data_IF_393632804091
#
_entry.id   IF_393632804091
#
_cell.length_a   1.000
_cell.length_b   1.000
_cell.length_c   1.000
_cell.angle_alpha   90.00
_cell.angle_beta   90.00
_cell.angle_gamma   90.00
#
_symmetry.space_group_name_H-M   'P 1'
#
loop_
_entity.id
_entity.type
_entity.pdbx_description
1 polymer ?
#
# COMPACT_ATOMS: atom_id res chain seq x y z
N UNK A 1 -9.69 9.84 2.05
CA UNK A 1 -9.34 10.14 2.99
C UNK A 1 -8.80 9.64 4.36
N UNK A 2 -9.04 8.78 4.25
CA UNK A 2 -8.64 7.97 5.67
C UNK A 2 -6.98 7.67 5.08
N UNK A 3 -6.51 7.40 3.56
CA UNK A 3 -4.85 7.54 3.88
C UNK A 3 -4.61 8.94 4.16
N UNK A 4 -5.05 9.31 3.53
CA UNK A 4 -4.50 11.04 3.51
C UNK A 4 -4.21 12.00 5.20
N UNK A 5 -5.18 11.32 6.45
CA UNK A 5 -5.40 11.74 7.40
C UNK A 5 -4.14 10.72 7.92
N UNK A 6 -3.96 9.44 7.46
CA UNK A 6 -2.71 8.70 8.33
C UNK A 6 -1.38 8.97 7.65
N UNK A 7 -1.34 9.62 6.39
CA UNK A 7 0.10 10.52 5.84
C UNK A 7 0.02 11.50 6.71
N UNK A 8 -0.93 12.26 6.61
CA UNK A 8 -0.85 13.96 7.24
C UNK A 8 -1.99 14.26 8.47
N UNK A 9 -1.55 13.61 9.46
CA UNK A 9 -2.06 14.30 10.72
C UNK A 9 -2.32 15.45 10.81
N UNK A 10 -1.85 16.24 10.75
CA UNK A 10 -1.89 17.29 11.02
C UNK A 10 -2.54 18.37 10.42
N UNK A 11 -3.22 17.90 9.34
CA UNK A 11 -3.43 18.42 8.21
C UNK A 11 -5.03 18.53 8.87
N UNK A 12 -6.30 19.53 8.88
CA UNK A 12 -7.53 19.44 9.46
C UNK A 12 -8.25 18.80 8.47
N UNK A 13 -9.30 18.14 9.00
CA UNK A 13 -10.22 17.84 8.11
C UNK A 13 -10.69 17.74 6.87
N UNK A 14 -11.37 19.24 7.10
CA UNK A 14 -12.17 19.71 5.88
C UNK A 14 -10.75 20.38 4.88
N UNK A 15 -9.77 20.45 5.22
CA UNK A 15 -8.46 20.41 4.26
C UNK A 15 -8.22 19.26 3.11
N UNK A 16 -8.79 18.61 3.65
CA UNK A 16 -8.28 16.32 3.93
C UNK A 16 -8.56 16.54 1.87
N UNK A 17 -9.71 17.40 1.24
CA UNK A 17 -10.07 17.30 0.11
C UNK A 17 -9.39 17.83 -0.93
N UNK A 18 -8.60 19.38 -0.47
CA UNK A 18 -7.52 19.98 -0.86
C UNK A 18 -6.19 19.03 -0.89
N UNK A 19 -5.73 18.47 -0.06
CA UNK A 19 -4.90 17.71 -0.14
C UNK A 19 -4.98 16.68 -1.01
N UNK A 20 -6.53 15.97 -1.07
CA UNK A 20 -6.34 14.73 -1.81
C UNK A 20 -6.25 15.22 -3.29
N UNK A 21 -6.42 16.23 -4.16
CA UNK A 21 -6.55 16.56 -5.37
C UNK A 21 -4.71 17.01 -5.59
N UNK A 22 -3.99 17.34 -4.46
CA UNK A 22 -2.63 17.83 -4.62
C UNK A 22 -1.92 16.54 -4.95
N UNK A 23 -2.40 15.57 -3.82
CA UNK A 23 -1.52 14.61 -4.11
C UNK A 23 -2.26 13.19 -5.25
N UNK A 24 -3.10 13.16 -5.36
CA UNK A 24 -4.24 12.36 -6.36
C UNK A 24 -3.30 11.03 -7.16
N UNK A 25 -2.21 11.58 -7.48
CA UNK A 25 -1.19 11.42 -8.90
C UNK A 25 0.18 9.96 -8.00
N UNK A 26 -0.04 10.25 -6.59
CA UNK A 26 0.77 9.73 -5.59
C UNK A 26 0.47 8.22 -5.38
N UNK A 27 -1.07 8.43 -5.10
CA UNK A 27 -2.13 7.49 -4.17
C UNK A 27 -2.53 6.92 -5.50
N UNK A 28 -2.33 5.20 -5.19
CA UNK A 28 -3.02 4.20 -5.83
C UNK A 28 -4.76 4.16 -6.23
N UNK A 29 -4.30 3.59 -7.30
CA UNK A 29 -6.68 3.88 -7.66
C UNK A 29 -7.17 3.11 -6.61
N UNK A 30 -8.15 3.44 -5.76
CA UNK A 30 -8.95 3.18 -5.02
C UNK A 30 -10.08 1.93 -5.41
N UNK A 31 -10.30 1.17 -4.90
CA UNK A 31 -10.90 0.00 -5.10
C UNK A 31 -12.17 0.50 -5.26
N UNK A 32 -13.15 0.73 -6.62
CA UNK A 32 -14.66 1.46 -6.91
C UNK A 32 -15.83 0.46 -6.30
N UNK A 33 -15.52 -0.64 -5.78
CA UNK A 33 -16.84 -1.12 -5.34
C UNK A 33 -16.45 -2.18 -3.36
N UNK A 34 -17.01 -2.35 -2.97
CA UNK A 34 -16.49 -3.75 -1.77
C UNK A 34 -15.79 -5.07 -2.74
N UNK A 35 -17.03 -5.51 -3.63
CA UNK A 35 -16.94 -6.35 -4.72
C UNK A 35 -15.50 -7.01 -5.00
N UNK A 36 -14.91 -5.83 -5.72
CA UNK A 36 -13.98 -5.19 -6.08
C UNK A 36 -12.64 -5.73 -5.23
N UNK A 37 -12.54 -5.05 -4.16
CA UNK A 37 -11.66 -5.54 -2.92
C UNK A 37 -11.46 -6.46 -2.93
N UNK A 38 -12.54 -7.24 -2.36
CA UNK A 38 -13.04 -8.94 -2.25
C UNK A 38 -12.01 -9.85 -3.19
N UNK A 39 -12.45 -9.85 -4.50
CA UNK A 39 -11.67 -9.93 -5.69
C UNK A 39 -10.26 -10.05 -5.31
N UNK A 40 -9.82 -9.17 -4.90
CA UNK A 40 -8.20 -8.94 -5.20
C UNK A 40 -7.83 -9.78 -3.51
N UNK A 41 -8.62 -9.53 -2.07
CA UNK A 41 -8.04 -10.37 -0.85
C UNK A 41 -8.36 -11.96 -1.43
N UNK A 42 -9.30 -12.35 -1.94
CA UNK A 42 -9.60 -13.72 -1.49
C UNK A 42 -8.54 -14.61 -2.17
N UNK A 43 -7.77 -14.71 -3.62
CA UNK A 43 -6.95 -15.61 -3.91
C UNK A 43 -5.69 -14.88 -3.19
N UNK A 44 -5.47 -13.75 -2.44
CA UNK A 44 -4.22 -13.71 -1.99
C UNK A 44 -4.18 -14.42 -0.47
N UNK A 45 -5.44 -14.51 0.28
CA UNK A 45 -5.85 -14.56 1.66
C UNK A 45 -5.64 -16.75 0.69
N UNK A 46 -6.04 -17.60 -0.02
CA UNK A 46 -6.08 -18.84 -0.11
C UNK A 46 -4.95 -19.25 -0.41
N UNK A 47 -3.69 -18.43 -0.90
CA UNK A 47 -2.57 -18.62 -0.92
C UNK A 47 -1.48 -18.77 0.37
N UNK A 48 -1.68 -17.60 1.66
CA UNK A 48 -1.71 -17.25 2.74
C UNK A 48 -1.77 -18.55 3.26
N UNK A 49 -2.86 -18.94 3.43
CA UNK A 49 -3.66 -20.35 4.26
C UNK A 49 -2.28 -21.43 3.58
N UNK A 50 -2.17 -21.53 2.33
CA UNK A 50 -0.77 -22.63 1.96
C UNK A 50 0.55 -22.11 2.25
N UNK A 51 0.74 -20.79 1.95
CA UNK A 51 2.29 -20.19 2.16
C UNK A 51 2.25 -18.75 2.69
N UNK A 52 2.89 -18.81 3.44
CA UNK A 52 2.97 -17.26 4.91
C UNK A 52 3.68 -16.58 4.00
N UNK A 53 4.49 -16.64 3.51
CA UNK A 53 5.04 -15.13 2.97
C UNK A 53 4.59 -14.90 1.28
N UNK A 54 3.63 -15.36 1.33
CA UNK A 54 2.46 -14.43 -0.01
C UNK A 54 2.11 -13.24 0.60
N UNK A 55 2.45 -12.30 -0.57
CA UNK A 55 1.73 -10.77 -0.26
C UNK A 55 1.65 -10.77 -1.53
N UNK A 56 0.35 -9.43 -1.51
CA UNK A 56 0.32 -9.04 -2.96
C UNK A 56 1.40 -7.88 -3.13
N UNK A 57 1.90 -7.63 -4.58
CA UNK A 57 2.80 -6.37 -4.58
C UNK A 57 2.35 -5.61 -5.15
N UNK A 58 1.82 -4.47 -4.93
CA UNK A 58 1.78 -3.57 -6.14
C UNK A 58 2.80 -3.05 -6.82
N UNK A 59 2.09 -2.45 -8.30
CA UNK A 59 2.82 -1.82 -9.32
C UNK A 59 3.35 -0.62 -8.62
N UNK A 60 4.57 0.01 -8.47
CA UNK A 60 4.67 1.18 -8.50
C UNK A 60 4.91 1.95 -9.65
N UNK A 61 4.54 3.70 -9.74
CA UNK A 61 4.79 4.44 -10.79
C UNK A 61 6.33 4.03 -10.84
N UNK A 62 7.45 4.54 -12.18
CA UNK A 62 8.47 4.44 -12.77
C UNK A 62 9.67 5.59 -11.67
N UNK A 63 8.47 6.96 -11.30
CA UNK A 63 9.17 7.65 -10.02
C UNK A 63 9.38 7.30 -8.68
N UNK A 64 8.66 6.33 -8.39
CA UNK A 64 8.82 5.99 -6.31
C UNK A 64 10.05 5.51 -6.29
N UNK A 65 10.35 6.12 -5.48
CA UNK A 65 11.71 6.15 -4.46
C UNK A 65 11.54 5.47 -3.48
N UNK A 66 12.65 3.97 -3.15
CA UNK A 66 12.10 3.63 -1.76
C UNK A 66 12.64 3.96 -0.54
N UNK A 67 11.68 3.90 0.35
CA UNK A 67 11.81 4.54 1.87
C UNK A 67 13.14 3.78 2.36
N UNK A 68 14.27 4.60 1.92
CA UNK A 68 15.31 3.88 3.25
C UNK A 68 16.39 3.06 2.26
N UNK A 69 16.89 3.62 1.28
CA UNK A 69 17.15 2.49 0.50
C UNK A 69 17.93 1.71 1.20
N UNK A 70 18.92 2.03 2.28
CA UNK A 70 20.03 0.98 3.18
C UNK A 70 19.25 -0.26 3.46
N UNK A 71 17.65 -0.32 3.66
CA UNK A 71 17.05 -1.60 4.24
C UNK A 71 16.73 -2.43 2.99
N UNK A 72 16.73 -1.35 1.73
CA UNK A 72 16.43 -2.58 0.53
C UNK A 72 17.35 -3.67 -0.19
N UNK A 73 18.82 -2.92 0.40
CA UNK A 73 19.83 -3.89 -0.14
C UNK A 73 20.03 -4.70 0.89
N UNK A 74 19.72 -4.85 2.13
CA UNK A 74 19.73 -6.13 3.06
C UNK A 74 19.55 -6.89 2.91
N UNK A 75 20.52 -7.84 2.67
CA UNK A 75 20.49 -9.55 2.69
C UNK A 75 19.56 -10.28 3.99
N UNK A 76 18.56 -10.49 4.24
CA UNK A 76 17.53 -10.80 4.77
C UNK A 76 18.04 -12.29 4.97
N UNK A 77 18.80 -13.37 6.31
CA UNK A 77 19.27 -14.64 6.11
C UNK A 77 17.47 -15.42 6.36
N UNK A 78 17.62 -16.35 5.64
CA UNK A 78 16.22 -17.26 5.63
C UNK A 78 16.19 -17.10 7.49
N UNK A 79 14.68 -17.39 8.02
CA UNK A 79 14.05 -17.28 8.94
C UNK A 79 14.40 -18.68 9.00
N UNK A 80 15.27 -19.05 10.42
CA UNK A 80 15.61 -20.38 11.04
C UNK A 80 14.22 -21.14 11.10
N UNK A 81 14.36 -21.84 10.42
CA UNK A 81 13.07 -23.54 11.10
C UNK A 81 13.10 -23.81 12.58
#
# INVERSE_FOLDING_TARGET
YHVEHHMFPMVPYHALPRLHELIKHDLPEPNPSMWHAYREVWPVLLKQLQYEDYFLKRELPPTARPYRDEFHALTVPAAAE
#
